data_IF_140491284109
#
_entry.id   IF_140491284109
#
_cell.length_a   1.000
_cell.length_b   1.000
_cell.length_c   1.000
_cell.angle_alpha   90.00
_cell.angle_beta   90.00
_cell.angle_gamma   90.00
#
_symmetry.space_group_name_H-M   'P 1'
#
loop_
_entity.id
_entity.type
_entity.pdbx_description
1 polymer ?
#
# COMPACT_ATOMS: atom_id res chain seq x y z
N UNK A 1 -7.65 24.50 49.76
CA UNK A 1 -8.84 25.62 48.81
C UNK A 1 -8.14 26.44 48.24
N UNK A 2 -7.83 26.55 46.90
CA UNK A 2 -7.88 25.76 45.84
C UNK A 2 -7.23 26.21 44.30
N UNK A 3 -7.14 24.84 44.35
CA UNK A 3 -6.21 24.60 43.08
C UNK A 3 -6.80 25.12 41.75
N UNK A 4 -6.54 26.14 40.92
CA UNK A 4 -7.06 26.44 39.81
C UNK A 4 -6.77 25.37 38.71
N UNK A 5 -7.23 24.13 38.44
CA UNK A 5 -6.93 23.44 37.11
C UNK A 5 -6.91 24.22 35.94
N UNK A 6 -6.06 24.72 35.50
CA UNK A 6 -5.97 25.20 33.51
C UNK A 6 -6.17 23.93 32.63
N UNK A 7 -7.47 23.33 31.90
CA UNK A 7 -7.48 22.73 31.51
C UNK A 7 -6.68 22.02 30.07
N UNK A 8 -5.76 23.43 29.41
CA UNK A 8 -5.43 23.53 27.74
C UNK A 8 -4.15 22.73 27.55
N UNK A 9 -3.84 21.62 28.27
CA UNK A 9 -2.79 21.09 27.63
C UNK A 9 -2.83 19.49 27.09
N UNK A 10 -3.80 19.66 25.95
CA UNK A 10 -4.33 18.58 24.94
C UNK A 10 -3.47 18.99 23.48
N UNK A 11 -2.51 18.69 23.19
CA UNK A 11 -1.79 19.42 22.02
C UNK A 11 -2.39 18.07 21.34
N UNK A 12 -2.72 18.52 20.31
CA UNK A 12 -3.18 17.32 19.37
C UNK A 12 -2.07 16.68 18.38
N UNK A 13 -1.82 15.89 18.71
CA UNK A 13 -0.90 15.02 18.04
C UNK A 13 -1.33 14.84 16.40
N UNK A 14 -0.76 15.53 15.43
CA UNK A 14 -1.44 15.65 14.43
C UNK A 14 -0.25 15.03 13.13
N UNK A 15 -0.90 14.22 12.75
CA UNK A 15 0.10 12.97 11.74
C UNK A 15 -0.35 14.02 10.43
N UNK A 16 0.66 14.99 9.98
CA UNK A 16 1.51 15.82 8.88
C UNK A 16 1.05 17.36 9.00
N UNK A 17 1.97 18.26 8.73
CA UNK A 17 1.78 19.51 8.99
C UNK A 17 1.15 19.73 7.58
N UNK A 18 -0.04 20.09 7.74
CA UNK A 18 -1.05 20.82 7.28
C UNK A 18 -1.18 22.38 8.55
N UNK A 19 -0.66 23.41 7.91
CA UNK A 19 -1.10 24.19 8.57
C UNK A 19 -2.50 24.56 9.66
N UNK A 20 -2.99 23.53 10.49
CA UNK A 20 -4.46 24.08 10.94
C UNK A 20 -4.36 25.67 10.97
N UNK A 21 -5.37 26.08 10.07
CA UNK A 21 -5.61 27.44 10.03
C UNK A 21 -5.09 28.47 11.17
N UNK A 22 -4.16 28.69 10.78
CA UNK A 22 -3.27 29.15 11.89
C UNK A 22 -3.30 30.93 11.52
N UNK A 23 -4.66 31.36 12.45
CA UNK A 23 -4.82 32.80 12.25
C UNK A 23 -3.32 33.48 12.41
N UNK A 24 -2.92 34.26 11.05
CA UNK A 24 -1.39 34.67 10.71
C UNK A 24 -1.45 35.88 11.90
N UNK A 25 -2.00 36.25 12.59
CA UNK A 25 -2.69 37.61 13.45
C UNK A 25 -1.65 37.56 14.82
N UNK A 26 -0.93 36.02 15.28
CA UNK A 26 -0.14 36.65 16.70
C UNK A 26 0.85 35.33 16.46
N UNK A 27 1.82 35.04 15.78
CA UNK A 27 3.42 34.85 16.08
C UNK A 27 4.38 36.17 15.56
N UNK A 28 5.23 36.46 16.79
CA UNK A 28 6.63 36.66 16.48
C UNK A 28 7.52 36.66 15.41
N UNK A 29 8.08 38.06 14.60
CA UNK A 29 8.55 37.75 13.35
C UNK A 29 10.05 36.52 13.24
N UNK A 30 10.34 36.62 14.37
CA UNK A 30 11.47 35.61 14.66
C UNK A 30 10.67 34.03 14.24
N UNK A 31 10.03 33.45 14.83
CA UNK A 31 9.31 32.06 14.40
C UNK A 31 9.21 31.58 13.21
N UNK A 32 8.75 32.91 12.32
CA UNK A 32 8.56 32.90 10.76
C UNK A 32 9.50 32.50 10.32
N UNK A 33 10.61 33.27 10.07
CA UNK A 33 11.81 32.95 9.15
C UNK A 33 12.19 31.79 9.71
N UNK A 34 12.43 31.13 10.81
CA UNK A 34 12.65 29.69 11.16
C UNK A 34 11.87 28.60 10.57
N UNK A 35 10.31 28.70 10.83
CA UNK A 35 9.64 27.85 9.70
C UNK A 35 9.67 27.91 8.34
N UNK A 36 9.98 28.97 7.71
CA UNK A 36 10.29 29.81 6.15
C UNK A 36 11.44 28.76 5.65
N UNK A 37 12.52 29.01 6.18
CA UNK A 37 13.20 28.13 6.02
C UNK A 37 13.34 26.56 5.71
N UNK A 38 12.86 26.18 6.62
CA UNK A 38 12.91 24.18 6.73
C UNK A 38 12.04 24.02 5.66
N UNK A 39 10.99 24.22 5.31
CA UNK A 39 9.93 24.00 4.41
C UNK A 39 9.46 24.63 3.37
N UNK A 40 10.80 25.55 2.76
CA UNK A 40 11.43 26.05 1.74
C UNK A 40 11.70 24.65 0.63
N UNK A 41 12.32 23.91 1.07
CA UNK A 41 12.93 22.66 0.18
C UNK A 41 11.88 21.78 -0.20
N UNK A 42 10.91 21.87 0.10
CA UNK A 42 9.58 20.96 -0.06
C UNK A 42 9.00 21.14 -1.72
N UNK A 43 8.58 22.57 -2.09
CA UNK A 43 8.20 22.20 -3.57
C UNK A 43 9.37 21.11 -4.25
N UNK A 44 10.74 21.23 -4.24
CA UNK A 44 11.91 21.12 -5.25
C UNK A 44 12.01 19.28 -4.63
N UNK A 45 11.71 18.98 -3.31
CA UNK A 45 11.40 17.39 -3.35
C UNK A 45 9.90 16.53 -3.97
N UNK A 46 9.08 17.44 -3.99
CA UNK A 46 7.47 16.63 -4.37
C UNK A 46 7.77 16.51 -5.88
N UNK A 47 8.37 17.87 -6.12
CA UNK A 47 8.21 17.94 -8.21
C UNK A 47 9.27 17.01 -8.37
N UNK A 48 10.72 16.59 -7.82
CA UNK A 48 11.79 15.24 -8.01
C UNK A 48 11.18 14.29 -7.75
N UNK A 49 10.57 14.16 -6.68
CA UNK A 49 9.63 12.32 -6.43
C UNK A 49 8.32 12.32 -7.24
N UNK A 50 7.94 13.68 -7.77
CA UNK A 50 6.88 13.60 -9.23
C UNK A 50 7.49 12.85 -10.23
N UNK A 51 8.69 13.45 -10.26
CA UNK A 51 9.53 12.88 -12.00
C UNK A 51 9.63 11.32 -11.41
N UNK A 52 10.12 11.06 -10.41
CA UNK A 52 10.60 9.79 -10.33
C UNK A 52 8.84 8.43 -10.56
N UNK A 53 8.16 8.83 -10.11
CA UNK A 53 7.26 8.22 -9.70
C UNK A 53 5.92 8.28 -11.05
N UNK A 54 6.35 9.44 -11.74
CA UNK A 54 5.46 9.54 -13.10
C UNK A 54 6.77 8.56 -14.04
N UNK A 55 7.71 8.52 -14.21
CA UNK A 55 8.62 7.63 -15.10
C UNK A 55 7.64 5.56 -14.82
N UNK A 56 8.21 5.98 -13.19
CA UNK A 56 7.67 4.53 -12.80
C UNK A 56 6.43 4.00 -13.42
N UNK A 57 5.28 4.99 -12.92
CA UNK A 57 4.03 4.59 -13.34
C UNK A 57 3.59 4.57 -15.08
N UNK A 58 4.60 5.52 -15.91
CA UNK A 58 4.57 5.58 -17.30
C UNK A 58 5.16 3.89 -17.68
N UNK A 59 6.44 3.44 -17.09
CA UNK A 59 6.60 2.18 -17.56
C UNK A 59 5.69 0.90 -16.89
N UNK A 60 5.26 0.98 -15.81
CA UNK A 60 4.48 0.02 -15.39
C UNK A 60 3.12 -0.07 -16.37
N UNK A 61 2.46 1.09 -16.33
CA UNK A 61 1.26 1.27 -17.27
C UNK A 61 1.58 0.47 -18.92
N UNK A 62 2.86 1.02 -19.49
CA UNK A 62 3.47 0.73 -20.78
C UNK A 62 3.54 -1.17 -20.78
N UNK A 63 4.50 -1.33 -19.85
CA UNK A 63 4.17 -2.96 -20.00
C UNK A 63 3.06 -3.38 -19.19
N UNK A 64 2.17 -3.18 -18.42
CA UNK A 64 0.36 -3.87 -18.30
C UNK A 64 -0.06 -3.75 -19.47
N UNK A 65 0.20 -2.38 -20.62
CA UNK A 65 -0.58 -2.43 -21.55
C UNK A 65 0.50 -3.52 -22.45
N UNK A 66 1.15 -3.63 -22.61
CA UNK A 66 2.21 -4.58 -23.90
C UNK A 66 2.02 -5.92 -23.68
N UNK A 67 1.49 -6.17 -22.13
CA UNK A 67 1.58 -7.57 -22.24
C UNK A 67 0.06 -8.07 -21.80
N UNK A 68 -0.94 -7.08 -22.29
CA UNK A 68 -2.44 -7.71 -21.69
C UNK A 68 -2.99 -8.32 -23.01
N UNK A 69 -2.11 -8.87 -23.62
CA UNK A 69 -2.86 -10.24 -24.36
C UNK A 69 -2.08 -11.68 -23.60
N UNK A 70 -1.09 -11.44 -22.60
CA UNK A 70 -1.15 -12.35 -22.20
C UNK A 70 -1.42 -12.76 -20.73
N UNK A 71 -1.92 -11.69 -20.05
CA UNK A 71 -2.85 -11.88 -18.93
C UNK A 71 -3.81 -10.73 -18.79
N UNK A 72 -4.92 -10.21 -18.60
CA UNK A 72 -5.57 -9.29 -18.52
C UNK A 72 -5.97 -9.64 -16.93
N UNK A 73 -5.04 -9.27 -15.83
CA UNK A 73 -5.51 -9.30 -14.93
C UNK A 73 -5.90 -8.23 -13.90
N UNK A 74 -7.06 -8.37 -13.06
CA UNK A 74 -7.15 -7.27 -12.55
C UNK A 74 -6.21 -6.50 -11.34
N UNK A 75 -5.72 -7.44 -10.89
CA UNK A 75 -4.67 -7.35 -9.65
C UNK A 75 -3.05 -6.11 -10.47
N UNK A 76 -2.92 -6.83 -11.72
CA UNK A 76 -1.77 -5.87 -12.45
C UNK A 76 -2.04 -4.25 -12.53
N UNK A 77 -3.59 -4.02 -13.17
CA UNK A 77 -4.18 -2.61 -13.27
C UNK A 77 -4.76 -2.40 -11.66
N UNK A 78 -4.90 -2.90 -10.45
CA UNK A 78 -4.90 -2.30 -9.19
C UNK A 78 -3.10 -2.04 -9.01
N UNK A 79 -2.28 -2.46 -8.66
CA UNK A 79 -0.80 -2.19 -8.72
C UNK A 79 -0.38 -1.27 -9.62
N UNK A 80 -1.12 -1.16 -10.68
CA UNK A 80 -0.59 0.29 -11.29
C UNK A 80 -1.30 1.01 -11.30
N UNK A 81 -2.31 1.01 -10.52
CA UNK A 81 -3.29 2.36 -10.29
C UNK A 81 -2.06 2.86 -8.86
N UNK A 82 -1.58 2.45 -7.91
CA UNK A 82 -0.77 2.75 -6.75
C UNK A 82 0.26 3.67 -7.54
N UNK A 83 1.53 3.79 -8.26
CA UNK A 83 2.26 4.74 -8.76
C UNK A 83 1.02 6.30 -9.25
N UNK A 84 0.04 5.62 -9.92
CA UNK A 84 -0.41 6.83 -10.45
C UNK A 84 -1.57 7.72 -9.73
N UNK A 85 -1.99 7.15 -8.38
CA UNK A 85 -2.27 7.88 -7.14
C UNK A 85 -0.99 8.62 -6.47
N UNK A 86 -0.28 7.68 -6.35
CA UNK A 86 1.19 8.22 -5.89
C UNK A 86 1.82 9.77 -6.68
N UNK A 87 1.50 9.81 -8.19
CA UNK A 87 1.84 10.82 -8.56
C UNK A 87 0.82 12.06 -8.51
N UNK A 88 -0.25 11.46 -8.47
CA UNK A 88 -1.13 12.72 -8.14
C UNK A 88 -1.15 13.44 -6.88
N UNK A 89 -1.01 12.50 -5.59
CA UNK A 89 -1.01 13.52 -4.65
C UNK A 89 0.55 14.27 -4.79
N UNK A 90 1.76 13.98 -5.70
CA UNK A 90 2.95 14.57 -5.67
C UNK A 90 2.53 15.76 -6.08
N UNK A 91 1.99 15.71 -7.47
CA UNK A 91 1.41 16.80 -7.93
C UNK A 91 0.43 17.55 -7.20
N UNK A 92 -0.29 17.26 -6.48
CA UNK A 92 -1.14 18.35 -5.61
C UNK A 92 -0.25 19.04 -4.66
N UNK A 93 0.89 18.15 -4.07
CA UNK A 93 1.43 18.85 -2.90
C UNK A 93 2.22 19.83 -3.76
N UNK A 94 2.93 19.60 -4.84
CA UNK A 94 3.63 20.31 -5.09
C UNK A 94 3.21 22.10 -5.94
N UNK A 95 2.06 21.44 -6.06
CA UNK A 95 1.05 22.75 -6.39
C UNK A 95 0.86 23.53 -5.34
N UNK A 96 0.60 22.73 -4.40
CA UNK A 96 -0.35 23.11 -3.25
C UNK A 96 1.24 24.17 -2.68
N UNK A 97 2.17 24.10 -2.39
CA UNK A 97 3.48 24.26 -1.69
C UNK A 97 3.99 25.32 -2.76
N UNK A 98 4.49 25.15 -3.86
CA UNK A 98 4.64 26.55 -4.87
C UNK A 98 3.85 27.88 -4.64
N UNK A 99 2.25 26.95 -4.92
CA UNK A 99 1.75 28.34 -4.73
C UNK A 99 1.97 29.29 -3.31
N UNK A 100 1.70 28.47 -2.65
CA UNK A 100 1.87 29.10 -0.96
C UNK A 100 3.08 29.84 -1.09
N UNK A 101 4.77 29.32 -1.49
CA UNK A 101 5.65 29.98 -1.62
C UNK A 101 5.70 30.85 -2.72
N UNK A 102 4.83 30.84 -3.77
CA UNK A 102 5.88 31.70 -5.04
C UNK A 102 4.90 33.06 -5.16
N UNK A 103 3.56 32.27 -4.98
CA UNK A 103 2.36 32.87 -5.31
C UNK A 103 1.24 33.50 -4.24
N UNK A 104 1.98 33.04 -2.95
CA UNK A 104 1.20 33.46 -1.59
C UNK A 104 0.04 33.45 -1.71
N UNK A 105 -0.59 32.11 -2.21
CA UNK A 105 -1.63 32.03 -2.64
C UNK A 105 -2.14 30.36 -2.22
N UNK A 106 -2.42 29.88 -1.02
CA UNK A 106 -2.50 28.36 -0.17
C UNK A 106 -3.88 28.16 -0.72
N UNK A 107 -4.59 27.20 -1.75
CA UNK A 107 -5.87 26.88 -1.90
C UNK A 107 -6.03 25.69 -1.26
N UNK A 108 -7.31 26.08 -0.67
CA UNK A 108 -7.91 25.13 0.22
C UNK A 108 -8.41 23.83 -0.37
N UNK A 109 -8.72 23.73 -1.71
CA UNK A 109 -9.38 22.92 -2.88
C UNK A 109 -7.92 21.96 -2.86
N UNK A 110 -6.57 22.38 -3.08
CA UNK A 110 -5.32 21.75 -3.31
C UNK A 110 -4.77 20.43 -1.97
N UNK A 111 -5.04 21.60 -0.66
CA UNK A 111 -4.56 21.01 0.40
C UNK A 111 -5.35 19.65 0.68
N UNK A 112 -6.60 20.17 0.61
CA UNK A 112 -8.07 18.58 0.66
C UNK A 112 -7.55 17.66 -0.78
N UNK A 113 -7.08 17.99 -1.27
CA UNK A 113 -6.48 17.15 -2.65
C UNK A 113 -5.77 16.56 -2.31
N UNK A 114 -4.49 16.91 -1.46
CA UNK A 114 -3.40 16.31 -0.58
C UNK A 114 -3.80 15.28 -0.16
N UNK A 115 -5.00 15.57 0.85
CA UNK A 115 -5.69 15.00 1.95
C UNK A 115 -5.90 13.65 1.47
N UNK A 116 -6.73 13.96 0.35
CA UNK A 116 -7.79 12.87 -0.18
C UNK A 116 -6.99 11.63 -0.92
N UNK A 117 -6.13 12.24 -2.03
CA UNK A 117 -5.18 11.62 -2.68
C UNK A 117 -4.23 10.90 -1.95
N UNK A 118 -3.63 11.25 -0.58
CA UNK A 118 -2.87 10.29 0.52
C UNK A 118 -3.46 9.46 1.02
N UNK A 119 -4.88 9.90 1.44
CA UNK A 119 -5.82 8.50 2.25
C UNK A 119 -6.04 7.58 1.24
N UNK A 120 -6.32 7.82 0.22
CA UNK A 120 -6.47 6.99 -1.47
C UNK A 120 -5.40 6.21 -1.83
N UNK A 121 -4.02 6.27 -1.38
CA UNK A 121 -2.59 6.23 -1.77
C UNK A 121 -2.53 4.85 -1.03
N UNK A 122 -2.61 5.41 0.87
CA UNK A 122 -2.78 4.23 1.75
C UNK A 122 -3.67 3.23 1.66
N UNK A 123 -4.50 3.63 0.89
CA UNK A 123 -5.71 2.58 1.19
C UNK A 123 -5.87 1.06 -0.40
N UNK A 124 -5.41 1.96 -1.21
CA UNK A 124 -5.31 1.22 -2.38
C UNK A 124 -3.90 0.71 -2.13
N UNK A 125 -2.95 1.09 -1.53
CA UNK A 125 -1.82 -0.03 -1.38
C UNK A 125 -2.13 -1.06 -0.79
N UNK A 126 -2.64 -0.67 0.45
CA UNK A 126 -3.02 -2.11 1.37
C UNK A 126 -4.02 -3.28 1.00
N UNK A 127 -4.78 -2.66 0.12
CA UNK A 127 -5.97 -3.35 -0.85
C UNK A 127 -4.81 -4.33 -1.54
N UNK A 128 -4.18 -3.44 -2.00
CA UNK A 128 -3.11 -4.57 -3.06
C UNK A 128 -2.47 -5.68 -2.36
N UNK A 129 -1.74 -4.77 -0.52
CA UNK A 129 -0.64 -6.04 -0.35
C UNK A 129 -1.92 -7.16 0.20
N UNK A 130 -3.05 -6.86 0.80
CA UNK A 130 -4.08 -7.36 0.84
C UNK A 130 -4.26 -8.88 -0.27
N UNK A 131 -4.34 -8.41 -1.15
CA UNK A 131 -4.86 -9.09 -2.58
C UNK A 131 -3.63 -10.05 -3.15
N UNK A 132 -2.33 -9.66 -3.29
CA UNK A 132 -0.94 -10.43 -2.83
C UNK A 132 -1.27 -11.41 -2.03
N UNK A 133 -1.27 -11.09 -0.47
CA UNK A 133 -1.53 -11.51 0.61
C UNK A 133 -2.49 -12.74 0.55
N UNK A 134 -3.44 -12.94 -0.03
CA UNK A 134 -4.29 -14.20 -0.63
C UNK A 134 -4.18 -14.93 -1.61
N UNK A 135 -2.52 -14.24 -2.64
CA UNK A 135 -2.22 -15.21 -4.36
C UNK A 135 -3.07 -14.68 -5.37
N UNK A 136 -4.41 -13.39 -5.07
CA UNK A 136 -4.80 -13.25 -6.30
C UNK A 136 -4.32 -13.28 -7.54
N UNK A 137 -4.40 -13.73 -8.52
CA UNK A 137 -3.57 -13.84 -9.58
C UNK A 137 -2.53 -14.35 -9.80
N UNK A 138 -2.18 -15.30 -8.76
CA UNK A 138 -0.79 -16.06 -8.61
C UNK A 138 -1.12 -17.36 -8.20
N UNK A 139 -1.95 -17.65 -6.99
CA UNK A 139 -2.25 -18.99 -6.87
C UNK A 139 -3.42 -19.57 -7.22
N UNK A 140 -4.38 -18.45 -7.10
CA UNK A 140 -6.27 -18.49 -7.32
C UNK A 140 -6.17 -17.11 -8.31
N UNK A 141 -7.08 -17.55 -9.63
CA UNK A 141 -7.69 -16.66 -10.53
C UNK A 141 -9.14 -16.19 -10.02
N UNK A 142 -9.27 -16.53 -9.20
CA UNK A 142 -11.00 -16.16 -8.26
C UNK A 142 -10.66 -16.53 -7.04
N UNK A 143 -10.69 -14.80 -6.14
CA UNK A 143 -10.91 -15.25 -4.53
C UNK A 143 -12.34 -15.31 -4.32
N UNK A 144 -12.28 -16.39 -3.11
CA UNK A 144 -13.28 -17.05 -2.88
C UNK A 144 -14.64 -15.65 -2.17
N UNK A 145 -16.06 -15.90 -2.36
CA UNK A 145 -16.84 -14.84 -1.70
C UNK A 145 -16.55 -14.55 -0.65
N UNK A 146 -16.45 -15.32 0.60
CA UNK A 146 -15.54 -14.59 1.44
C UNK A 146 -14.48 -14.31 1.80
N UNK A 147 -13.36 -14.14 1.03
CA UNK A 147 -11.87 -13.58 0.73
C UNK A 147 -12.01 -12.23 0.43
N UNK A 148 -13.17 -12.43 -0.59
CA UNK A 148 -13.61 -10.64 -1.26
C UNK A 148 -14.35 -9.86 -0.21
N UNK A 149 -15.06 -10.09 0.64
CA UNK A 149 -15.97 -9.51 1.79
C UNK A 149 -15.44 -9.56 2.62
N UNK A 150 -13.99 -9.98 2.99
CA UNK A 150 -13.10 -9.64 4.35
C UNK A 150 -12.04 -8.67 4.34
N UNK A 151 -11.26 -9.05 2.74
CA UNK A 151 -10.86 -7.75 2.24
C UNK A 151 -11.42 -6.16 1.82
N UNK A 152 -12.40 -7.04 1.48
CA UNK A 152 -13.72 -5.43 1.25
C UNK A 152 -13.98 -4.55 2.65
N UNK A 153 -14.23 -5.70 3.70
CA UNK A 153 -14.43 -5.22 4.71
C UNK A 153 -12.94 -4.80 5.59
N UNK A 154 -12.72 -4.81 5.66
CA UNK A 154 -10.60 -4.80 6.16
C UNK A 154 -10.15 -3.26 5.34
N UNK A 155 -10.34 -3.53 3.93
CA UNK A 155 -9.93 -1.94 3.46
C UNK A 155 -10.76 -0.82 3.50
N UNK A 156 -12.45 -1.63 3.62
CA UNK A 156 -13.12 -0.50 4.38
C UNK A 156 -12.98 0.33 6.29
N UNK A 157 -12.65 -0.35 6.56
CA UNK A 157 -12.21 -0.04 8.51
C UNK A 157 -10.94 0.93 8.36
N UNK A 158 -10.08 0.09 7.32
CA UNK A 158 -8.89 0.96 7.40
C UNK A 158 -9.14 2.21 6.84
N UNK A 159 -9.90 2.33 5.82
CA UNK A 159 -10.38 3.78 5.12
C UNK A 159 -10.44 4.37 6.40
N UNK A 160 -11.87 4.04 6.88
CA UNK A 160 -12.71 5.10 7.55
C UNK A 160 -12.02 5.49 9.11
N UNK A 161 -11.10 4.27 9.45
CA UNK A 161 -9.78 5.18 10.48
C UNK A 161 -8.95 5.69 10.20
N UNK A 162 -8.04 5.70 9.06
CA UNK A 162 -7.42 6.48 8.40
C UNK A 162 -7.97 7.92 8.16
N UNK A 163 -8.95 8.08 7.44
CA UNK A 163 -10.01 9.62 7.76
C UNK A 163 -10.07 9.82 9.06
N UNK A 164 -10.74 9.23 9.96
CA UNK A 164 -10.92 9.55 11.21
C UNK A 164 -9.28 9.64 12.04
N UNK A 165 -8.02 9.53 11.62
CA UNK A 165 -7.27 9.80 12.39
C UNK A 165 -6.59 10.67 11.43
N UNK A 166 -6.94 11.35 10.40
CA UNK A 166 -6.18 12.34 9.70
C UNK A 166 -7.16 13.77 10.11
N UNK A 167 -8.19 13.36 10.15
CA UNK A 167 -9.50 14.38 10.60
C UNK A 167 -9.53 15.32 11.78
N UNK A 168 -9.11 14.09 12.65
CA UNK A 168 -9.16 14.35 14.31
C UNK A 168 -8.05 14.07 15.41
N UNK A 169 -7.40 14.76 16.14
CA UNK A 169 -6.34 14.50 17.13
C UNK A 169 -7.11 13.00 17.91
N UNK A 170 -5.83 12.94 18.20
CA UNK A 170 -5.04 11.36 19.15
C UNK A 170 -6.07 10.37 19.34
N UNK A 171 -7.17 10.37 20.08
CA UNK A 171 -7.94 9.11 20.17
C UNK A 171 -7.74 8.08 18.78
N UNK A 172 -7.89 8.24 17.48
CA UNK A 172 -7.71 7.39 16.67
C UNK A 172 -6.45 6.52 16.36
N UNK A 173 -5.28 6.88 16.86
CA UNK A 173 -4.13 6.34 17.30
C UNK A 173 -3.91 5.50 17.56
N UNK A 174 -4.89 4.99 18.56
CA UNK A 174 -4.68 3.44 19.06
C UNK A 174 -5.37 2.51 18.37
N UNK A 175 -6.56 3.10 17.51
CA UNK A 175 -7.16 2.40 16.68
C UNK A 175 -6.75 1.99 15.42
N UNK A 176 -5.96 3.20 14.89
CA UNK A 176 -5.07 2.96 13.70
C UNK A 176 -3.90 1.97 13.64
N UNK A 177 -3.01 1.40 14.87
CA UNK A 177 -2.06 0.67 15.53
C UNK A 177 -3.02 -0.06 15.93
N UNK A 178 -3.86 -0.35 16.19
CA UNK A 178 -4.98 -2.31 15.86
C UNK A 178 -5.09 -2.09 14.41
N UNK A 179 -5.57 -1.42 13.78
CA UNK A 179 -6.01 -1.88 12.53
C UNK A 179 -4.23 -2.27 11.65
N UNK A 180 -3.34 -1.46 11.85
CA UNK A 180 -1.82 -1.93 11.30
C UNK A 180 -1.90 -3.59 11.72
N UNK A 181 -1.97 -3.43 13.05
CA UNK A 181 -1.43 -4.78 13.54
C UNK A 181 -2.33 -5.98 13.26
N UNK A 182 -3.86 -5.89 12.85
CA UNK A 182 -4.83 -6.74 12.63
C UNK A 182 -4.36 -7.13 11.05
N UNK A 183 -4.01 -5.87 10.65
CA UNK A 183 -3.88 -6.25 9.00
C UNK A 183 -1.96 -6.61 8.87
N UNK A 184 -1.19 -6.83 9.51
CA UNK A 184 -0.28 -7.08 8.77
C UNK A 184 -0.63 -8.82 9.59
N UNK A 185 -1.07 -9.10 10.61
CA UNK A 185 -1.29 -9.98 10.88
C UNK A 185 -2.10 -11.19 9.76
N UNK A 186 -2.83 -10.64 9.16
CA UNK A 186 -3.76 -11.09 8.70
C UNK A 186 -2.65 -11.38 7.22
N UNK A 187 -2.19 -10.64 6.40
CA UNK A 187 -1.01 -10.76 5.68
C UNK A 187 -0.79 -12.30 5.62
N UNK A 188 0.52 -11.41 6.82
CA UNK A 188 1.35 -12.45 7.28
C UNK A 188 1.51 -14.13 7.12
N UNK A 189 -0.48 -14.23 7.88
CA UNK A 189 -1.41 -15.63 7.94
C UNK A 189 -1.41 -16.17 7.11
N UNK A 190 -1.98 -15.40 5.87
CA UNK A 190 -2.20 -16.04 4.73
C UNK A 190 -1.10 -15.93 3.85
N UNK A 191 0.11 -15.26 4.12
CA UNK A 191 1.16 -15.65 2.60
C UNK A 191 1.74 -16.62 3.12
N UNK A 192 1.97 -17.07 4.52
CA UNK A 192 2.27 -18.67 5.22
C UNK A 192 1.26 -19.27 4.73
N UNK A 193 0.30 -19.49 5.06
CA UNK A 193 -0.66 -20.60 4.58
C UNK A 193 -0.45 -20.59 2.89
N UNK A 194 -0.26 -20.05 2.24
CA UNK A 194 0.01 -19.94 0.58
C UNK A 194 0.84 -20.72 0.65
N UNK A 195 2.35 -20.42 1.27
CA UNK A 195 3.37 -20.85 1.00
C UNK A 195 3.89 -22.28 1.63
N UNK A 196 3.02 -23.01 2.64
CA UNK A 196 2.95 -23.76 2.71
C UNK A 196 1.88 -24.94 2.02
N UNK A 197 0.96 -24.73 1.40
CA UNK A 197 0.14 -25.37 0.01
C UNK A 197 1.48 -25.64 -0.87
N UNK A 198 1.62 -23.82 -1.09
CA UNK A 198 2.64 -24.42 -2.37
C UNK A 198 3.94 -25.52 -2.35
N UNK A 199 4.01 -25.65 -1.03
CA UNK A 199 6.01 -25.93 -0.46
C UNK A 199 5.34 -27.75 -0.73
N UNK A 200 3.48 -27.67 0.03
CA UNK A 200 3.34 -29.40 -0.14
C UNK A 200 3.33 -29.84 -1.61
N UNK A 201 2.57 -28.95 -2.77
CA UNK A 201 2.60 -29.02 -4.09
C UNK A 201 4.04 -29.29 -5.00
N UNK A 202 4.94 -28.84 -4.20
CA UNK A 202 5.89 -28.46 -4.44
C UNK A 202 6.65 -30.35 -4.38
N UNK A 203 6.87 -30.45 -2.81
CA UNK A 203 6.93 -31.98 -2.80
C UNK A 203 6.19 -33.25 -2.98
N UNK A 204 4.69 -32.88 -3.57
CA UNK A 204 4.11 -34.14 -4.18
C UNK A 204 5.17 -34.24 -6.09
N UNK A 205 4.98 -32.59 -6.22
CA UNK A 205 5.42 -32.88 -8.14
C UNK A 205 6.60 -33.50 -8.34
N UNK A 206 7.61 -33.53 -6.75
CA UNK A 206 8.78 -34.12 -6.98
C UNK A 206 8.89 -35.24 -6.88
N UNK A 207 7.81 -36.26 -6.00
CA UNK A 207 7.28 -37.36 -6.45
C UNK A 207 7.26 -37.98 -7.88
N UNK A 208 6.36 -36.98 -8.78
CA UNK A 208 5.97 -37.20 -10.13
C UNK A 208 7.15 -37.12 -11.02
N UNK A 209 7.72 -36.47 -11.14
CA UNK A 209 8.99 -36.21 -11.99
C UNK A 209 8.45 -35.38 -13.52
N UNK A 210 7.24 -34.25 -13.41
CA UNK A 210 6.55 -33.61 -14.09
C UNK A 210 6.98 -31.78 -13.99
N UNK A 211 8.62 -31.71 -14.99
CA UNK A 211 9.41 -30.65 -14.88
C UNK A 211 8.77 -29.56 -15.11
N UNK A 212 7.94 -29.53 -16.46
CA UNK A 212 7.82 -28.08 -16.63
C UNK A 212 6.46 -27.53 -15.62
N UNK A 213 6.29 -28.29 -14.88
CA UNK A 213 4.74 -27.77 -13.70
C UNK A 213 6.01 -27.35 -12.33
N UNK A 214 6.83 -28.51 -11.90
CA UNK A 214 7.59 -28.07 -11.21
C UNK A 214 8.30 -26.40 -10.95
N UNK A 215 8.45 -25.98 -12.45
CA UNK A 215 9.37 -24.97 -12.75
C UNK A 215 8.18 -23.77 -12.40
N UNK A 216 6.95 -24.00 -12.81
CA UNK A 216 5.58 -23.02 -12.82
C UNK A 216 5.17 -22.68 -11.23
N UNK A 217 5.06 -23.91 -10.45
CA UNK A 217 5.06 -24.05 -8.90
C UNK A 217 6.03 -23.35 -7.89
N UNK A 218 7.32 -23.30 -8.33
CA UNK A 218 8.94 -22.75 -7.92
C UNK A 218 8.88 -21.61 -7.74
N UNK A 219 8.18 -21.02 -9.17
CA UNK A 219 8.24 -19.29 -9.32
C UNK A 219 7.59 -18.65 -8.39
N UNK A 220 5.76 -19.51 -8.18
CA UNK A 220 4.73 -18.94 -8.01
C UNK A 220 5.36 -18.78 -5.75
N UNK A 221 6.00 -19.67 -5.49
CA UNK A 221 6.76 -20.18 -4.24
C UNK A 221 7.24 -18.73 -4.19
N UNK A 222 8.66 -18.59 -5.30
CA UNK A 222 9.41 -17.59 -5.26
C UNK A 222 9.08 -16.22 -5.33
N UNK A 223 7.90 -15.69 -6.10
CA UNK A 223 7.48 -14.55 -5.68
C UNK A 223 6.86 -14.45 -4.53
N UNK A 224 5.92 -15.47 -3.47
CA UNK A 224 5.00 -15.48 -2.36
C UNK A 224 6.26 -15.09 -1.50
N UNK A 225 7.43 -16.07 -1.45
CA UNK A 225 8.56 -15.47 -0.53
C UNK A 225 9.37 -13.97 -0.45
N UNK A 226 9.72 -13.77 -1.82
CA UNK A 226 10.13 -12.64 -1.76
C UNK A 226 9.02 -11.40 -0.74
N UNK A 227 7.71 -11.53 -1.26
CA UNK A 227 7.03 -10.65 -1.16
C UNK A 227 6.63 -10.56 0.41
N UNK A 228 6.85 -12.12 1.05
CA UNK A 228 6.98 -12.27 2.71
C UNK A 228 8.42 -11.40 3.32
N UNK A 229 8.81 -11.15 3.12
CA UNK A 229 10.53 -10.56 3.07
C UNK A 229 10.16 -9.04 2.68
N UNK A 230 9.60 -8.69 1.81
CA UNK A 230 9.24 -7.14 1.82
C UNK A 230 8.56 -6.74 2.64
N UNK A 231 7.36 -7.21 3.28
CA UNK A 231 6.16 -6.88 3.86
C UNK A 231 6.97 -6.93 5.10
N UNK A 232 8.01 -7.58 5.54
CA UNK A 232 8.83 -7.61 6.98
C UNK A 232 9.36 -6.32 7.23
N UNK A 233 9.82 -5.68 5.81
CA UNK A 233 10.41 -4.40 5.78
C UNK A 233 9.89 -3.41 5.79
N UNK A 234 8.78 -3.31 5.79
CA UNK A 234 7.60 -2.57 5.34
C UNK A 234 6.91 -2.49 6.73
N UNK A 235 7.19 -3.20 7.25
CA UNK A 235 6.77 -3.53 8.91
C UNK A 235 7.79 -2.85 9.95
N UNK A 236 8.96 -3.09 9.90
CA UNK A 236 10.03 -2.23 10.13
C UNK A 236 10.38 -1.10 9.99
N UNK A 237 10.09 -1.00 9.29
CA UNK A 237 10.65 1.07 8.29
C UNK A 237 8.86 1.54 8.94
N UNK A 238 7.75 1.48 9.15
CA UNK A 238 6.25 1.66 9.60
C UNK A 238 6.88 2.03 11.26
N UNK A 239 7.18 0.76 11.95
CA UNK A 239 8.04 0.56 13.72
C UNK A 239 8.43 1.87 13.47
N UNK A 240 10.19 1.58 12.65
CA UNK A 240 11.05 2.91 13.00
C UNK A 240 10.65 3.84 12.45
N UNK A 241 9.81 4.61 12.00
CA UNK A 241 9.27 5.80 11.64
C UNK A 241 8.39 6.17 12.89
N UNK A 242 7.74 5.38 13.33
CA UNK A 242 6.56 5.48 14.13
C UNK A 242 7.34 5.82 15.87
N UNK A 243 8.47 5.06 16.12
CA UNK A 243 9.27 5.64 17.14
C UNK A 243 10.38 6.99 16.95
N UNK A 244 10.35 7.17 15.60
CA UNK A 244 11.56 8.40 15.47
C UNK A 244 10.80 9.93 14.86
N UNK A 245 9.17 9.29 15.68
CA UNK A 245 8.23 11.23 15.92
C UNK A 245 8.92 11.28 17.36
N UNK A 246 10.15 12.37 17.25
CA UNK A 246 10.64 13.51 17.99
C UNK A 246 9.92 14.43 17.13
N UNK A 247 9.16 15.52 17.47
CA UNK A 247 8.87 16.11 16.98
C UNK A 247 9.00 18.00 16.63
N UNK A 248 10.42 17.62 16.49
CA UNK A 248 11.78 18.65 15.92
C UNK A 248 11.11 19.47 14.53
N UNK A 249 10.55 20.44 14.36
CA UNK A 249 10.43 20.45 12.89
C UNK A 249 11.67 20.49 11.70
N UNK A 250 12.31 20.87 12.59
CA UNK A 250 14.28 20.85 11.72
C UNK A 250 14.23 19.59 10.72
N UNK A 251 13.81 18.61 11.39
CA UNK A 251 13.99 17.24 10.59
C UNK A 251 12.68 17.07 9.92
N UNK A 252 12.10 17.50 9.44
CA UNK A 252 10.71 17.43 8.47
C UNK A 252 11.12 16.92 7.16
N UNK A 253 12.01 17.69 6.16
CA UNK A 253 12.42 17.45 5.03
C UNK A 253 12.94 15.82 5.10
N UNK A 254 13.70 15.44 5.58
CA UNK A 254 14.50 14.35 6.18
C UNK A 254 13.84 13.09 6.73
N UNK A 255 12.69 13.43 7.34
CA UNK A 255 11.71 12.30 7.25
C UNK A 255 11.03 12.22 6.30
N UNK A 256 10.14 12.81 5.19
CA UNK A 256 9.93 13.29 4.22
C UNK A 256 10.86 12.42 3.34
N UNK A 257 11.90 12.48 2.98
CA UNK A 257 12.50 12.19 1.88
C UNK A 257 12.81 10.29 2.31
N UNK A 258 13.17 10.16 3.84
CA UNK A 258 13.40 8.61 3.62
C UNK A 258 11.87 7.95 3.66
N UNK A 259 10.59 8.73 4.12
CA UNK A 259 9.26 8.13 3.32
C UNK A 259 9.07 7.87 2.60
N UNK A 260 9.43 8.97 1.69
CA UNK A 260 9.18 8.84 0.01
C UNK A 260 10.30 7.49 -0.52
N UNK A 261 11.25 7.46 -0.46
CA UNK A 261 12.52 6.76 -0.49
C UNK A 261 11.43 5.12 0.06
N UNK A 262 11.58 4.73 1.28
CA UNK A 262 10.87 3.73 1.48
C UNK A 262 9.48 2.98 0.58
N UNK A 263 8.56 4.29 0.66
CA UNK A 263 7.55 3.72 -0.11
C UNK A 263 7.72 3.53 -1.66
N UNK A 264 8.55 4.15 -2.39
CA UNK A 264 9.11 3.92 -3.96
C UNK A 264 10.04 3.04 -3.87
N UNK A 265 10.41 2.42 -2.86
CA UNK A 265 11.72 1.16 -3.16
C UNK A 265 11.13 0.00 -2.94
N UNK A 266 10.30 -0.32 -1.97
CA UNK A 266 9.07 -1.08 -1.72
C UNK A 266 8.12 -1.22 -2.76
N UNK A 267 7.12 -0.59 -3.64
CA UNK A 267 6.94 -0.65 -4.60
C UNK A 267 6.86 -1.05 -5.99
N UNK A 268 8.67 -0.30 -6.00
CA UNK A 268 9.25 -1.07 -7.38
C UNK A 268 9.60 -2.55 -7.16
N UNK A 269 9.87 -2.84 -5.76
CA UNK A 269 10.50 -4.09 -5.50
C UNK A 269 9.17 -4.85 -5.98
N UNK A 270 8.06 -4.84 -5.34
CA UNK A 270 6.85 -5.50 -5.40
C UNK A 270 6.64 -5.54 -6.86
N UNK A 271 6.49 -4.84 -7.71
CA UNK A 271 6.34 -4.29 -9.20
C UNK A 271 6.93 -5.07 -10.05
N UNK A 272 8.59 -5.07 -9.79
CA UNK A 272 9.51 -5.62 -10.51
C UNK A 272 9.03 -7.42 -10.13
N UNK A 273 8.86 -7.82 -8.83
CA UNK A 273 8.73 -9.08 -8.41
C UNK A 273 7.43 -9.54 -9.30
N UNK A 274 6.15 -9.14 -9.24
CA UNK A 274 4.93 -9.29 -9.86
C UNK A 274 5.05 -9.32 -11.10
N UNK A 275 5.94 -8.71 -12.20
CA UNK A 275 5.67 -8.34 -13.68
C UNK A 275 5.08 -9.63 -13.69
N UNK A 276 4.53 -9.27 -15.17
CA UNK A 276 3.74 -10.84 -16.03
C UNK A 276 5.53 -10.85 -16.60
N UNK A 277 5.73 -11.76 -16.45
CA UNK A 277 6.94 -13.09 -17.19
C UNK A 277 6.00 -13.63 -18.29
N UNK A 278 6.75 -13.87 -19.06
CA UNK A 278 6.26 -14.51 -20.41
C UNK A 278 6.22 -15.90 -19.60
N UNK A 279 4.84 -16.14 -19.61
CA UNK A 279 4.70 -17.48 -18.77
C UNK A 279 5.21 -18.60 -19.58
N UNK A 280 5.64 -20.03 -19.45
CA UNK A 280 5.45 -21.16 -20.06
C UNK A 280 4.04 -21.57 -19.80
N UNK A 281 3.31 -21.81 -21.34
CA UNK A 281 2.20 -22.37 -21.52
C UNK A 281 1.55 -22.80 -20.75
N UNK A 282 1.61 -23.70 -19.55
CA UNK A 282 1.00 -24.13 -18.24
C UNK A 282 0.81 -23.63 -16.73
N UNK A 283 1.53 -22.46 -16.85
CA UNK A 283 0.83 -21.80 -15.36
C UNK A 283 -0.32 -21.48 -14.70
N UNK A 284 -1.21 -21.60 -15.78
CA UNK A 284 -2.83 -21.82 -15.41
C UNK A 284 -2.74 -23.08 -14.87
N UNK A 285 -2.44 -23.73 -14.94
CA UNK A 285 -3.06 -25.30 -14.72
C UNK A 285 -2.51 -25.44 -12.69
N UNK A 286 -3.15 -25.45 -12.48
CA UNK A 286 -2.83 -25.52 -10.92
C UNK A 286 -3.44 -26.61 -10.70
N UNK A 287 -2.38 -27.97 -9.92
CA UNK A 287 -2.86 -29.08 -9.68
C UNK A 287 -3.92 -28.91 -8.58
N UNK A 288 -5.07 -29.97 -8.84
CA UNK A 288 -6.62 -29.40 -7.78
C UNK A 288 -6.14 -30.31 -6.83
N UNK A 289 -5.35 -29.97 -6.01
CA UNK A 289 -5.35 -30.16 -4.26
C UNK A 289 -5.90 -30.18 -3.40
N UNK A 290 -6.75 -29.09 -4.10
CA UNK A 290 -7.90 -29.10 -3.07
C UNK A 290 -9.59 -29.12 -4.25
N UNK A 291 -9.83 -30.76 -2.88
CA UNK A 291 -11.00 -31.60 -3.07
C UNK A 291 -11.08 -32.99 -3.44
N UNK A 292 -10.20 -33.73 -2.44
CA UNK A 292 -10.88 -35.34 -2.46
C UNK A 292 -11.55 -35.33 -1.75
N UNK A 293 -12.95 -34.01 -1.94
CA UNK A 293 -13.91 -34.61 -1.12
C UNK A 293 -15.46 -34.03 -1.88
N UNK A 294 -15.41 -33.59 -3.49
CA UNK A 294 -16.52 -33.93 -4.18
C UNK A 294 -16.06 -34.67 -5.39
N UNK A 295 -15.11 -35.16 -5.39
CA UNK A 295 -15.26 -36.42 -6.94
C UNK A 295 -15.90 -37.55 -6.01
N UNK A 296 -17.17 -37.82 -5.80
CA UNK A 296 -18.61 -38.32 -5.69
C UNK A 296 -18.57 -38.10 -6.96
N UNK A 297 -18.85 -39.07 -8.03
CA UNK A 297 -18.97 -39.35 -9.25
C UNK A 297 -20.75 -40.08 -9.03
N UNK A 298 -21.62 -39.55 -9.68
CA UNK A 298 -22.93 -40.58 -9.53
C UNK A 298 -22.90 -40.60 -11.61
N UNK A 299 -23.35 -42.10 -11.59
CA UNK A 299 -23.00 -42.63 -13.19
C UNK A 299 -24.02 -42.11 -14.42
N UNK A 300 -23.23 -42.07 -15.37
CA UNK A 300 -23.77 -42.16 -16.49
C UNK A 300 -25.35 -42.97 -17.19
N UNK A 301 -25.80 -42.22 -17.95
CA UNK A 301 -26.97 -42.82 -18.56
C UNK A 301 -28.33 -42.41 -18.42
N UNK A 302 -28.85 -41.69 -19.13
CA UNK A 302 -30.34 -42.43 -20.04
C UNK A 302 -30.85 -40.78 -20.94
N UNK A 303 -30.00 -41.85 -22.35
CA UNK A 303 -30.91 -41.18 -23.42
C UNK A 303 -31.81 -41.48 -23.47
N UNK A 304 -33.40 -40.88 -24.03
CA UNK A 304 -34.82 -41.19 -25.12
C UNK A 304 -35.47 -39.99 -24.86
N UNK A 305 -35.30 -39.56 -26.63
CA UNK A 305 -36.59 -39.01 -26.95
C UNK A 305 -36.97 -37.63 -26.84
#
# INVERSE_FOLDING_TARGET
MLMKHNPNNQIPIQPFPFPSIMNVSDMGESNHAVLDDSYRPLPALYLSFLFIWFFSACSWTFNTYKNRHFQINNLQWTLASVPLIKALQLTLSFLFWYSCFYLQLCSLWMSFGVYVTGVLFQTVSFVSFLLISHGYCITCERLSVTERRTTAALGCVFYLTLIGYRASVPYFTVLLLLNYMISFYVIFHHISQNLLVLREQLTFIEDEDVQPMRDAVYMKYRMLKKFQGAMQIVAMAEIVIYINIDDSSENYWLRLLVREWAQFCIFLYIGWTFRSQELAPRFSVMPTLKSKVDLMVPPIYRIVS
#
